data_IF_288127624131
#
_entry.id   IF_288127624131
#
_cell.length_a   1.000
_cell.length_b   1.000
_cell.length_c   1.000
_cell.angle_alpha   90.00
_cell.angle_beta   90.00
_cell.angle_gamma   90.00
#
_symmetry.space_group_name_H-M   'P 1'
#
loop_
_entity.id
_entity.type
_entity.pdbx_description
1 polymer ?
#
# COMPACT_ATOMS: atom_id res chain seq x y z
N UNK A 1 -12.72 -0.62 -47.07
CA UNK A 1 -11.91 0.23 -45.95
C UNK A 1 -10.53 0.06 -47.00
N UNK A 2 -10.56 1.48 -46.86
CA UNK A 2 -9.32 1.63 -47.39
C UNK A 2 -8.18 1.22 -46.35
N UNK A 3 -7.06 0.61 -47.30
CA UNK A 3 -5.57 -0.35 -46.29
C UNK A 3 -5.20 0.41 -45.22
N UNK A 4 -4.95 1.58 -45.21
CA UNK A 4 -4.40 2.63 -44.54
C UNK A 4 -5.37 2.96 -43.28
N UNK A 5 -6.67 2.81 -43.48
CA UNK A 5 -7.63 3.01 -42.18
C UNK A 5 -7.68 1.81 -40.99
N UNK A 6 -7.38 0.86 -41.72
CA UNK A 6 -7.35 -0.96 -41.04
C UNK A 6 -6.04 -0.77 -39.78
N UNK A 7 -5.18 -0.11 -40.48
CA UNK A 7 -4.07 0.12 -39.94
C UNK A 7 -4.24 0.82 -38.75
N UNK A 8 -4.57 2.38 -38.67
CA UNK A 8 -4.95 2.90 -37.60
C UNK A 8 -5.93 2.42 -36.42
N UNK A 9 -7.05 2.08 -36.85
CA UNK A 9 -7.96 0.90 -35.70
C UNK A 9 -7.43 0.03 -35.35
N UNK A 10 -6.49 -0.86 -35.59
CA UNK A 10 -5.55 -1.79 -35.17
C UNK A 10 -4.65 -1.13 -34.14
N UNK A 11 -3.77 0.04 -34.60
CA UNK A 11 -2.75 0.50 -33.84
C UNK A 11 -3.48 1.71 -32.48
N UNK A 12 -4.82 1.95 -32.34
CA UNK A 12 -5.33 1.75 -31.33
C UNK A 12 -5.91 0.65 -30.48
N UNK A 13 -6.59 -0.06 -30.64
CA UNK A 13 -6.34 -1.50 -30.28
C UNK A 13 -5.21 -2.30 -29.43
N UNK A 14 -4.08 -2.10 -30.02
CA UNK A 14 -2.84 -2.23 -29.71
C UNK A 14 -2.38 -1.33 -28.51
N UNK A 15 -2.56 0.00 -28.72
CA UNK A 15 -1.85 0.89 -27.47
C UNK A 15 -3.04 0.90 -26.36
N UNK A 16 -4.51 0.43 -26.30
CA UNK A 16 -4.96 0.07 -25.42
C UNK A 16 -4.32 -1.03 -24.67
N UNK A 17 -4.52 -1.99 -25.03
CA UNK A 17 -3.41 -3.09 -24.47
C UNK A 17 -2.33 -2.97 -24.16
N UNK A 18 -1.33 -2.69 -24.76
CA UNK A 18 -0.19 -1.93 -24.23
C UNK A 18 -0.23 -0.94 -22.82
N UNK A 19 -1.26 -0.09 -22.74
CA UNK A 19 -1.21 0.48 -22.00
C UNK A 19 -1.90 -0.20 -20.18
N UNK A 20 -3.04 -0.88 -20.57
CA UNK A 20 -3.23 -2.17 -19.76
C UNK A 20 -1.98 -2.75 -19.24
N UNK A 21 -1.14 -3.67 -20.09
CA UNK A 21 -0.10 -4.47 -19.67
C UNK A 21 0.84 -3.37 -18.57
N UNK A 22 1.15 -1.93 -18.85
CA UNK A 22 2.38 -1.04 -18.64
C UNK A 22 1.66 -0.84 -17.29
N UNK A 23 0.12 -0.75 -16.84
CA UNK A 23 -0.40 -0.27 -15.70
C UNK A 23 -0.17 -1.57 -15.12
N UNK A 24 -0.58 -2.91 -15.50
CA UNK A 24 -0.75 -4.08 -14.55
C UNK A 24 0.84 -4.41 -14.33
N UNK A 25 1.97 -3.94 -15.06
CA UNK A 25 3.11 -4.14 -15.07
C UNK A 25 3.52 -3.62 -13.63
N UNK A 26 3.20 -2.13 -13.94
CA UNK A 26 3.83 -1.58 -12.43
C UNK A 26 2.95 -1.76 -11.40
N UNK A 27 1.64 -1.98 -11.67
CA UNK A 27 1.03 -2.64 -10.40
C UNK A 27 1.60 -3.80 -9.68
N UNK A 28 2.57 -4.47 -10.19
CA UNK A 28 3.30 -5.81 -10.04
C UNK A 28 4.25 -5.28 -9.46
N UNK A 29 5.14 -4.31 -9.80
CA UNK A 29 6.24 -3.46 -9.41
C UNK A 29 6.70 -2.86 -8.21
N UNK A 30 5.15 -2.14 -8.21
CA UNK A 30 4.64 -1.46 -6.80
C UNK A 30 4.59 -2.55 -6.12
N UNK A 31 5.19 -3.82 -5.40
CA UNK A 31 5.20 -4.44 -4.30
C UNK A 31 3.65 -4.78 -3.61
N UNK A 32 2.76 -4.95 -4.65
CA UNK A 32 1.55 -5.53 -3.81
C UNK A 32 1.31 -6.84 -3.72
N UNK A 33 2.44 -7.11 -2.81
CA UNK A 33 2.44 -8.45 -2.57
C UNK A 33 1.66 -8.58 -1.87
N UNK A 34 0.77 -10.55 -2.05
CA UNK A 34 0.00 -10.66 -0.87
C UNK A 34 0.76 -11.43 -0.16
N UNK A 35 -0.10 -10.25 1.32
CA UNK A 35 -0.15 -10.64 2.46
C UNK A 35 -0.31 -11.76 3.20
N UNK A 36 0.20 -12.14 4.00
CA UNK A 36 -0.17 -13.68 4.84
C UNK A 36 -1.82 -13.85 5.21
N UNK A 37 -2.47 -14.51 5.13
CA UNK A 37 -3.45 -14.86 5.16
C UNK A 37 -4.22 -14.60 6.45
N UNK A 38 -4.33 -13.23 6.98
CA UNK A 38 -5.78 -12.89 7.95
C UNK A 38 -6.66 -12.11 7.81
N UNK A 39 -7.67 -13.09 7.78
CA UNK A 39 -8.53 -13.06 8.05
C UNK A 39 -9.45 -11.35 7.90
N UNK A 40 -10.04 -10.87 6.69
CA UNK A 40 -11.09 -10.25 6.32
C UNK A 40 -11.38 -10.20 4.76
N UNK A 41 -12.37 -11.55 4.42
CA UNK A 41 -12.92 -11.90 3.81
C UNK A 41 -12.89 -10.76 2.30
N UNK A 42 -11.95 -10.47 1.23
CA UNK A 42 -11.67 -11.59 0.41
C UNK A 42 -10.88 -12.23 0.18
N UNK A 43 -11.02 -13.80 -0.15
CA UNK A 43 -9.67 -14.81 -0.29
C UNK A 43 -9.29 -14.19 -1.27
N UNK A 44 -7.63 -14.42 -1.12
CA UNK A 44 -6.43 -14.51 -1.98
C UNK A 44 -6.79 -15.39 -3.14
N UNK A 45 -8.51 -16.58 -3.43
CA UNK A 45 -8.58 -16.72 -4.37
C UNK A 45 -9.95 -15.84 -4.57
N UNK A 46 -10.87 -15.12 -3.87
CA UNK A 46 -11.62 -14.32 -4.45
C UNK A 46 -10.53 -13.18 -5.61
N UNK A 47 -9.51 -12.75 -4.87
CA UNK A 47 -8.76 -11.54 -5.24
C UNK A 47 -8.45 -11.99 -6.66
N UNK A 48 -7.67 -13.15 -6.40
CA UNK A 48 -7.07 -13.69 -7.85
C UNK A 48 -8.26 -13.80 -8.87
N UNK A 49 -9.80 -14.69 -8.16
CA UNK A 49 -10.90 -14.63 -9.48
C UNK A 49 -11.49 -13.61 -9.68
N UNK A 50 -11.62 -12.45 -8.71
CA UNK A 50 -12.00 -11.01 -9.57
C UNK A 50 -10.88 -10.72 -10.70
N UNK A 51 -9.57 -10.70 -10.37
CA UNK A 51 -8.48 -10.25 -11.48
C UNK A 51 -8.77 -11.32 -12.46
N UNK A 52 -8.89 -12.65 -12.76
CA UNK A 52 -8.86 -13.51 -13.53
C UNK A 52 -10.04 -13.48 -14.30
N UNK A 53 -11.57 -12.73 -13.62
CA UNK A 53 -12.93 -12.39 -14.19
C UNK A 53 -12.04 -11.13 -15.07
N UNK A 54 -11.69 -10.09 -14.48
CA UNK A 54 -11.74 -8.63 -14.83
C UNK A 54 -10.14 -8.98 -15.71
N UNK A 55 -9.50 -10.09 -16.19
CA UNK A 55 -8.64 -10.27 -16.68
C UNK A 55 -9.16 -10.63 -18.60
N UNK A 56 -10.23 -11.38 -18.33
CA UNK A 56 -10.88 -12.14 -19.52
C UNK A 56 -12.25 -11.21 -19.69
N UNK A 57 -12.68 -10.29 -18.69
CA UNK A 57 -13.05 -9.37 -19.20
C UNK A 57 -12.94 -8.29 -19.97
N UNK A 58 -11.41 -7.73 -19.83
CA UNK A 58 -10.57 -6.63 -20.58
C UNK A 58 -10.61 -7.37 -22.16
N UNK A 59 -9.86 -8.91 -21.81
CA UNK A 59 -9.39 -9.61 -23.33
C UNK A 59 -10.81 -9.88 -23.83
N UNK A 60 -11.93 -10.14 -23.39
CA UNK A 60 -13.21 -10.46 -24.08
C UNK A 60 -13.41 -9.08 -24.63
N UNK A 61 -13.23 -7.65 -24.14
CA UNK A 61 -13.46 -6.45 -24.71
C UNK A 61 -13.10 -6.60 -25.82
N UNK A 62 -11.69 -6.65 -26.23
CA UNK A 62 -10.80 -6.02 -26.78
C UNK A 62 -10.71 -7.29 -28.13
N UNK A 63 -10.79 -8.85 -27.76
CA UNK A 63 -11.36 -9.50 -28.97
C UNK A 63 -12.63 -8.94 -29.41
N UNK A 64 -13.88 -8.87 -29.49
CA UNK A 64 -15.11 -8.45 -29.46
C UNK A 64 -14.92 -6.86 -30.39
N UNK A 65 -14.02 -5.98 -29.59
CA UNK A 65 -13.33 -4.90 -31.26
C UNK A 65 -12.66 -4.92 -31.84
N UNK A 66 -12.16 -6.18 -31.86
CA UNK A 66 -11.16 -6.91 -32.92
C UNK A 66 -12.42 -7.67 -33.83
N UNK A 67 -13.28 -8.43 -33.30
CA UNK A 67 -14.27 -9.02 -34.35
C UNK A 67 -15.37 -8.38 -35.15
N UNK A 68 -15.67 -6.83 -34.14
CA UNK A 68 -16.19 -6.08 -35.28
C UNK A 68 -15.62 -5.53 -35.72
N UNK A 69 -13.97 -5.41 -35.76
CA UNK A 69 -13.15 -4.66 -36.80
C UNK A 69 -13.04 -5.39 -38.20
N UNK A 70 -13.23 -6.62 -37.57
CA UNK A 70 -12.85 -8.30 -38.71
C UNK A 70 -14.26 -8.05 -39.76
N UNK A 71 -14.48 -7.67 -40.95
CA UNK A 71 -15.67 -7.98 -41.59
C UNK A 71 -15.76 -9.31 -41.71
N UNK A 72 -17.12 -9.38 -40.77
CA UNK A 72 -17.40 -11.07 -40.61
C UNK A 72 -18.94 -10.68 -41.97
N UNK A 73 -18.73 -11.53 -42.94
CA UNK A 73 -19.94 -11.14 -43.84
C UNK A 73 -21.28 -12.00 -43.06
N UNK A 74 -21.52 -10.95 -42.60
CA UNK A 74 -22.65 -11.34 -41.69
C UNK A 74 -24.05 -11.04 -42.94
N UNK A 75 -24.78 -12.04 -43.68
CA UNK A 75 -25.79 -11.83 -44.47
C UNK A 75 -26.72 -10.71 -43.98
N UNK A 76 -27.12 -9.80 -44.23
CA UNK A 76 -28.16 -8.51 -44.45
C UNK A 76 -28.80 -8.70 -43.04
N UNK A 77 -28.25 -7.99 -41.98
CA UNK A 77 -28.65 -7.19 -40.68
C UNK A 77 -28.80 -5.58 -41.37
N UNK A 78 -29.51 -5.04 -41.74
CA UNK A 78 -29.52 -4.14 -41.84
C UNK A 78 -29.38 -3.20 -40.79
N UNK A 79 -28.52 -2.94 -40.64
CA UNK A 79 -27.82 -1.58 -39.39
C UNK A 79 -28.23 -0.45 -39.55
N UNK A 80 -29.74 -0.26 -38.67
CA UNK A 80 -29.82 1.27 -38.75
C UNK A 80 -29.59 1.72 -37.97
N UNK A 81 -29.00 3.20 -38.15
CA UNK A 81 -28.53 4.39 -37.32
C UNK A 81 -28.47 4.67 -36.02
N UNK A 82 -29.68 4.20 -35.95
CA UNK A 82 -30.14 4.03 -34.67
C UNK A 82 -29.65 2.67 -33.53
N UNK A 83 -29.70 1.90 -34.30
CA UNK A 83 -28.99 0.95 -33.46
C UNK A 83 -27.30 0.89 -33.47
N UNK A 84 -26.51 1.35 -34.28
CA UNK A 84 -25.05 1.79 -34.22
C UNK A 84 -25.00 3.15 -32.94
N UNK A 85 -26.15 3.91 -32.98
CA UNK A 85 -26.00 4.83 -31.60
C UNK A 85 -26.27 4.73 -30.56
N UNK A 86 -27.04 3.24 -30.54
CA UNK A 86 -27.34 2.48 -28.85
C UNK A 86 -26.36 1.98 -28.84
N UNK A 87 -25.41 0.91 -29.64
CA UNK A 87 -24.63 0.17 -29.05
C UNK A 87 -23.21 1.18 -28.55
N UNK A 88 -23.06 2.42 -29.24
CA UNK A 88 -22.00 3.64 -29.08
C UNK A 88 -22.60 4.04 -27.49
N UNK A 89 -23.85 4.12 -27.64
CA UNK A 89 -24.05 4.74 -26.09
C UNK A 89 -24.07 3.49 -25.02
N UNK A 90 -24.33 2.06 -25.40
CA UNK A 90 -24.30 1.51 -24.23
C UNK A 90 -22.80 1.20 -23.80
N UNK A 91 -21.64 1.21 -24.64
CA UNK A 91 -20.43 1.20 -24.71
C UNK A 91 -19.84 2.20 -23.69
N UNK A 92 -20.51 3.50 -23.82
CA UNK A 92 -20.20 4.38 -23.30
C UNK A 92 -20.45 4.03 -21.42
N UNK A 93 -21.60 4.24 -21.56
CA UNK A 93 -22.30 3.54 -19.90
C UNK A 93 -21.50 2.74 -19.36
N UNK A 94 -21.04 1.29 -19.94
CA UNK A 94 -20.28 0.53 -19.62
C UNK A 94 -18.71 0.73 -19.22
N UNK A 95 -18.21 2.06 -19.77
CA UNK A 95 -16.69 2.50 -19.82
C UNK A 95 -16.90 3.25 -18.35
N UNK A 96 -17.98 4.06 -18.04
CA UNK A 96 -18.55 5.44 -17.38
C UNK A 96 -18.64 3.93 -15.97
N UNK A 97 -19.49 3.29 -15.72
CA UNK A 97 -19.59 2.24 -14.93
C UNK A 97 -18.19 1.85 -14.25
N UNK A 98 -17.49 1.00 -15.43
CA UNK A 98 -15.95 0.64 -14.64
C UNK A 98 -15.17 1.91 -14.36
N UNK A 99 -15.07 2.95 -14.74
CA UNK A 99 -14.39 4.03 -14.08
C UNK A 99 -14.85 4.17 -12.51
N UNK A 100 -16.09 3.97 -12.21
CA UNK A 100 -16.27 4.01 -10.89
C UNK A 100 -15.93 3.05 -9.80
N UNK A 101 -16.04 1.71 -10.62
CA UNK A 101 -15.71 0.43 -9.75
C UNK A 101 -13.76 0.49 -9.40
N UNK A 102 -12.84 0.62 -10.50
CA UNK A 102 -12.06 0.46 -10.77
C UNK A 102 -10.82 1.60 -10.05
N UNK A 103 -11.44 2.95 -10.26
CA UNK A 103 -11.02 3.52 -9.79
C UNK A 103 -10.25 4.78 -10.93
N UNK A 104 -9.66 6.14 -10.76
CA UNK A 104 -9.70 7.03 -11.82
C UNK A 104 -8.98 6.61 -12.98
N UNK A 105 -8.17 5.89 -12.85
CA UNK A 105 -6.61 5.42 -13.85
C UNK A 105 -7.35 4.68 -14.79
N UNK A 106 -8.58 4.09 -14.67
CA UNK A 106 -9.56 3.69 -16.45
C UNK A 106 -10.15 4.80 -17.13
N UNK A 107 -10.18 5.82 -16.79
CA UNK A 107 -10.42 6.78 -17.75
C UNK A 107 -9.64 7.38 -19.09
N UNK A 108 -8.61 6.77 -18.69
CA UNK A 108 -8.32 7.56 -20.31
C UNK A 108 -8.28 6.17 -21.32
N UNK A 109 -8.30 5.14 -20.73
CA UNK A 109 -8.68 4.00 -21.64
C UNK A 109 -10.03 3.68 -22.28
N UNK A 110 -11.14 4.18 -21.10
CA UNK A 110 -12.29 4.14 -21.61
C UNK A 110 -12.19 5.05 -22.65
N UNK A 111 -11.73 6.05 -22.41
CA UNK A 111 -11.51 7.67 -23.48
C UNK A 111 -11.39 7.18 -24.77
N UNK A 112 -10.02 6.29 -25.05
CA UNK A 112 -9.38 5.73 -25.73
C UNK A 112 -10.66 4.89 -26.68
N UNK A 113 -11.18 3.96 -26.08
CA UNK A 113 -11.69 2.99 -26.74
C UNK A 113 -13.19 3.83 -27.11
N UNK A 114 -13.54 4.66 -26.53
CA UNK A 114 -15.40 5.28 -27.44
C UNK A 114 -14.85 6.35 -28.44
N UNK A 115 -13.46 7.12 -28.19
CA UNK A 115 -12.99 7.87 -29.53
C UNK A 115 -12.97 6.39 -30.68
N UNK A 116 -12.33 5.65 -30.32
CA UNK A 116 -12.31 4.45 -31.49
C UNK A 116 -13.71 3.99 -32.07
N UNK A 117 -14.27 3.88 -31.38
CA UNK A 117 -15.68 3.29 -31.29
C UNK A 117 -16.53 4.50 -32.19
N UNK A 118 -15.94 5.75 -32.31
CA UNK A 118 -17.10 7.07 -32.61
C UNK A 118 -16.38 7.12 -34.41
N UNK A 119 -15.11 6.74 -34.04
CA UNK A 119 -14.38 6.97 -35.43
C UNK A 119 -14.54 6.23 -36.43
N UNK A 120 -14.75 4.77 -35.72
CA UNK A 120 -15.34 3.60 -36.74
C UNK A 120 -16.71 3.95 -36.82
N UNK A 121 -17.84 4.58 -36.16
CA UNK A 121 -19.31 4.28 -36.55
C UNK A 121 -19.50 5.53 -37.57
N UNK A 122 -18.37 6.93 -37.53
CA UNK A 122 -18.58 7.72 -38.16
C UNK A 122 -18.16 7.52 -39.77
N UNK A 123 -17.20 6.80 -40.04
CA UNK A 123 -16.85 6.49 -41.40
C UNK A 123 -18.11 5.39 -41.99
N UNK A 124 -18.69 4.88 -41.41
CA UNK A 124 -19.61 4.16 -42.25
C UNK A 124 -20.72 4.61 -42.33
N UNK A 125 -21.32 6.25 -41.97
CA UNK A 125 -22.58 6.54 -41.83
C UNK A 125 -22.49 8.11 -43.29
N UNK A 126 -21.21 8.41 -42.93
CA UNK A 126 -20.84 10.04 -43.59
C UNK A 126 -20.63 9.76 -45.12
N UNK A 127 -21.36 11.07 -45.89
CA UNK A 127 -20.97 11.12 -47.25
C UNK A 127 -19.26 11.40 -47.42
N UNK A 128 -18.43 10.90 -48.55
CA UNK A 128 -17.26 11.37 -48.31
C UNK A 128 -17.36 12.64 -48.86
N UNK A 129 -16.23 13.38 -47.75
CA UNK A 129 -16.34 15.25 -47.69
C UNK A 129 -16.54 15.41 -46.82
N UNK A 130 -15.67 16.71 -46.68
CA UNK A 130 -15.08 18.13 -45.38
C UNK A 130 -15.69 17.97 -44.15
N UNK A 131 -16.96 17.41 -44.16
CA UNK A 131 -17.75 17.23 -42.87
C UNK A 131 -16.69 16.05 -42.07
N UNK A 132 -16.58 15.20 -43.15
CA UNK A 132 -15.77 13.77 -42.34
C UNK A 132 -14.71 14.47 -41.77
N UNK A 133 -13.72 15.09 -42.33
CA UNK A 133 -12.42 15.43 -41.97
C UNK A 133 -12.93 16.37 -40.77
N UNK A 134 -13.90 17.10 -40.45
CA UNK A 134 -13.91 18.06 -39.39
C UNK A 134 -14.67 17.03 -38.38
N UNK A 135 -15.43 15.95 -38.44
CA UNK A 135 -15.63 15.43 -37.38
C UNK A 135 -14.62 14.15 -36.99
N UNK A 136 -13.65 13.91 -37.47
CA UNK A 136 -12.49 12.80 -37.31
C UNK A 136 -11.14 14.01 -36.46
N UNK A 137 -10.73 15.20 -36.83
CA UNK A 137 -10.68 16.38 -36.03
C UNK A 137 -10.89 16.94 -34.75
N UNK A 138 -12.48 17.06 -34.60
CA UNK A 138 -13.45 17.24 -33.38
C UNK A 138 -12.86 15.97 -32.63
N UNK A 139 -13.09 15.13 -32.56
CA UNK A 139 -13.11 13.42 -32.23
C UNK A 139 -11.87 13.08 -31.42
N UNK A 140 -10.64 13.56 -32.63
CA UNK A 140 -9.36 13.60 -31.68
C UNK A 140 -8.78 14.65 -31.06
N UNK A 141 -9.20 15.34 -31.28
CA UNK A 141 -9.03 17.07 -30.12
C UNK A 141 -9.58 16.76 -28.67
N UNK A 142 -11.14 16.60 -28.77
CA UNK A 142 -12.03 15.96 -27.71
C UNK A 142 -11.15 14.71 -26.35
N UNK A 143 -10.26 13.90 -26.99
CA UNK A 143 -9.50 12.57 -26.58
C UNK A 143 -8.44 13.44 -26.00
N UNK A 144 -7.97 13.71 -26.91
CA UNK A 144 -6.21 14.68 -26.74
C UNK A 144 -6.79 15.53 -25.18
N UNK A 145 -7.83 16.60 -25.13
CA UNK A 145 -7.91 17.62 -24.28
C UNK A 145 -8.45 16.81 -22.94
N UNK A 146 -9.29 15.55 -22.92
CA UNK A 146 -9.28 14.77 -21.67
C UNK A 146 -8.19 13.62 -21.44
N UNK A 147 -7.52 13.44 -22.26
CA UNK A 147 -6.22 13.28 -21.56
C UNK A 147 -5.16 13.67 -20.91
N UNK A 148 -4.95 15.22 -21.59
CA UNK A 148 -4.84 16.67 -20.79
C UNK A 148 -5.07 16.79 -19.44
N UNK A 149 -6.36 16.99 -19.85
CA UNK A 149 -6.96 17.12 -17.98
C UNK A 149 -6.83 16.21 -17.07
N UNK A 150 -6.77 15.05 -17.46
CA UNK A 150 -6.44 13.99 -16.46
C UNK A 150 -5.31 14.42 -15.71
N UNK A 151 -4.19 14.73 -16.74
CA UNK A 151 -2.74 14.82 -16.52
C UNK A 151 -2.37 16.32 -15.49
N UNK A 152 -2.89 17.28 -16.05
CA UNK A 152 -3.18 18.35 -15.27
C UNK A 152 -3.83 18.14 -13.79
N UNK A 153 -5.31 17.26 -13.63
CA UNK A 153 -5.68 17.05 -12.50
C UNK A 153 -5.12 16.43 -10.99
N UNK A 154 -4.18 15.24 -11.60
CA UNK A 154 -3.28 14.63 -10.98
C UNK A 154 -1.85 15.62 -10.93
N UNK A 155 -2.14 16.47 -10.11
CA UNK A 155 -0.79 17.46 -9.44
C UNK A 155 -0.35 15.91 -8.77
N UNK A 156 1.32 16.08 -9.10
CA UNK A 156 1.98 15.92 -8.35
C UNK A 156 3.06 16.60 -7.65
N UNK A 157 1.76 17.40 -6.46
CA UNK A 157 2.39 17.81 -5.42
C UNK A 157 3.93 17.27 -5.11
N UNK A 158 4.91 17.42 -5.79
CA UNK A 158 6.22 17.63 -5.47
C UNK A 158 6.43 18.41 -4.05
N UNK A 159 6.77 18.03 -2.69
CA UNK A 159 6.77 19.08 -2.07
C UNK A 159 8.25 19.33 -2.08
N UNK A 160 8.74 20.58 -1.86
CA UNK A 160 9.85 21.23 -2.28
C UNK A 160 10.61 20.58 -0.67
N UNK A 161 12.10 20.01 -0.76
CA UNK A 161 13.09 19.87 -0.32
C UNK A 161 13.53 20.99 0.71
N UNK A 162 13.21 20.79 1.83
CA UNK A 162 14.22 22.26 2.83
C UNK A 162 15.68 22.18 3.07
N UNK A 163 16.40 22.74 1.90
CA UNK A 163 17.96 22.45 2.29
C UNK A 163 18.07 22.58 3.61
N UNK A 164 18.83 21.49 4.64
CA UNK A 164 19.03 21.82 5.64
C UNK A 164 20.36 23.16 6.07
N UNK A 165 20.06 23.51 7.40
CA UNK A 165 21.12 23.84 8.20
C UNK A 165 21.76 22.88 8.95
N UNK A 166 22.82 22.70 8.62
CA UNK A 166 23.68 21.78 9.52
C UNK A 166 24.23 22.09 11.01
N UNK A 167 23.85 21.12 11.78
CA UNK A 167 24.67 21.37 13.11
C UNK A 167 25.12 19.94 14.03
N UNK A 168 26.38 19.80 13.96
CA UNK A 168 26.97 18.51 14.06
C UNK A 168 26.73 18.58 15.72
N UNK A 169 25.68 17.84 16.27
CA UNK A 169 25.40 17.85 17.78
C UNK A 169 26.37 16.70 18.46
N UNK A 170 27.67 16.94 18.83
CA UNK A 170 28.41 15.68 19.69
C UNK A 170 27.25 15.51 20.61
N UNK A 171 27.02 14.05 21.08
CA UNK A 171 27.07 13.38 22.48
C UNK A 171 27.01 13.92 23.76
N UNK A 172 26.42 15.08 23.28
CA UNK A 172 26.22 15.73 25.43
C UNK A 172 24.98 15.07 25.98
N UNK A 173 25.17 14.07 26.79
CA UNK A 173 24.05 13.87 28.12
C UNK A 173 23.16 14.97 28.15
N UNK A 174 22.01 14.85 27.68
CA UNK A 174 20.99 15.50 27.48
C UNK A 174 20.11 15.47 28.87
N UNK A 175 20.70 15.93 30.26
CA UNK A 175 20.54 16.08 31.82
C UNK A 175 19.13 16.66 31.47
N UNK A 176 17.82 15.71 31.26
CA UNK A 176 16.11 15.95 31.35
C UNK A 176 16.32 16.81 32.62
N UNK A 177 15.93 17.95 32.06
CA UNK A 177 15.25 18.86 33.17
C UNK A 177 14.12 17.90 34.16
N UNK A 178 13.66 17.67 35.32
CA UNK A 178 12.92 16.74 35.77
C UNK A 178 11.22 17.05 35.13
N UNK A 179 10.44 16.65 34.56
CA UNK A 179 9.57 17.10 34.16
C UNK A 179 8.59 16.95 34.68
N UNK A 180 7.86 17.98 34.28
CA UNK A 180 6.40 17.97 35.52
C UNK A 180 5.85 17.19 35.73
N UNK A 181 5.26 16.54 37.08
CA UNK A 181 4.40 15.58 37.50
C UNK A 181 3.88 15.45 36.51
N UNK A 182 3.30 14.10 36.09
CA UNK A 182 2.13 13.61 34.78
C UNK A 182 0.90 14.36 35.52
N UNK A 183 0.36 15.21 34.88
CA UNK A 183 -1.12 15.71 35.18
C UNK A 183 -1.98 15.14 33.78
N UNK A 184 -1.95 13.59 33.57
CA UNK A 184 -2.33 12.84 33.00
C UNK A 184 -2.68 11.48 33.63
N UNK A 185 -4.14 11.44 33.35
CA UNK A 185 -4.49 10.46 34.28
C UNK A 185 -4.41 8.99 33.61
N UNK A 186 -4.20 8.00 34.49
CA UNK A 186 -3.53 6.88 34.07
C UNK A 186 -4.44 5.81 33.35
N UNK A 187 -5.73 6.61 33.14
CA UNK A 187 -7.17 5.60 32.36
C UNK A 187 -6.88 6.00 30.93
N UNK A 188 -5.93 6.66 30.51
CA UNK A 188 -6.45 7.11 28.79
C UNK A 188 -5.57 5.87 28.37
N UNK A 189 -4.94 4.39 28.63
CA UNK A 189 -4.03 4.09 28.23
C UNK A 189 -4.96 2.31 28.17
N UNK A 190 -5.19 1.94 26.69
CA UNK A 190 -6.05 0.92 26.47
C UNK A 190 -4.93 -0.20 26.52
N UNK A 191 -5.11 -1.09 27.48
CA UNK A 191 -4.45 -2.40 27.81
C UNK A 191 -5.21 -3.42 27.29
N UNK A 192 -4.58 -4.25 26.89
CA UNK A 192 -5.01 -5.80 26.25
C UNK A 192 -4.48 -6.67 27.26
N UNK A 193 -5.38 -7.67 27.56
CA UNK A 193 -4.57 -8.93 28.67
C UNK A 193 -3.86 -9.83 27.62
N UNK A 194 -3.30 -10.43 27.82
CA UNK A 194 -2.75 -11.62 27.50
C UNK A 194 -3.17 -12.86 26.44
N UNK A 195 -4.24 -13.22 27.73
CA UNK A 195 -5.30 -13.96 26.92
C UNK A 195 -6.21 -14.26 26.31
N UNK A 196 -5.91 -12.39 25.45
CA UNK A 196 -7.37 -11.96 24.62
C UNK A 196 -6.16 -12.33 22.95
N UNK A 197 -4.94 -13.08 23.48
CA UNK A 197 -4.34 -12.99 22.09
C UNK A 197 -4.01 -14.81 21.60
N UNK A 198 -5.04 -15.21 20.70
CA UNK A 198 -5.29 -16.08 20.46
C UNK A 198 -3.88 -17.15 19.51
N UNK A 199 -3.05 -16.21 19.00
CA UNK A 199 -2.11 -17.05 18.37
C UNK A 199 -0.32 -16.95 19.02
N UNK A 200 -0.89 -17.03 21.00
CA UNK A 200 0.52 -16.95 21.47
C UNK A 200 0.70 -18.46 21.54
N UNK A 201 2.02 -19.17 21.71
CA UNK A 201 2.38 -20.23 22.69
C UNK A 201 2.01 -20.41 23.80
N UNK A 202 1.68 -21.25 24.86
CA UNK A 202 1.45 -21.70 25.87
C UNK A 202 2.71 -21.50 26.66
N UNK A 203 3.32 -21.39 26.20
CA UNK A 203 4.89 -21.05 26.81
C UNK A 203 5.23 -19.51 27.50
N UNK A 204 4.66 -18.94 26.22
CA UNK A 204 4.58 -17.51 26.10
C UNK A 204 3.80 -16.62 26.80
N UNK A 205 3.13 -17.40 26.65
CA UNK A 205 1.08 -16.88 27.59
C UNK A 205 1.93 -16.58 29.19
N UNK A 206 1.75 -17.84 29.19
CA UNK A 206 2.49 -18.42 30.94
C UNK A 206 3.71 -17.11 31.74
N UNK A 207 4.85 -17.61 30.63
CA UNK A 207 5.73 -16.09 31.34
C UNK A 207 5.04 -15.05 31.07
N UNK A 208 4.54 -14.28 30.35
CA UNK A 208 4.12 -13.16 30.68
C UNK A 208 2.80 -13.08 31.57
N UNK A 209 2.17 -13.79 31.76
CA UNK A 209 0.89 -14.10 32.71
C UNK A 209 1.67 -13.79 34.07
N UNK A 210 2.86 -14.77 34.11
CA UNK A 210 3.70 -15.09 35.88
C UNK A 210 4.16 -13.76 35.91
N UNK A 211 4.56 -12.57 35.03
CA UNK A 211 5.19 -11.32 35.01
C UNK A 211 4.12 -10.48 35.11
N UNK A 212 2.87 -10.33 35.21
CA UNK A 212 1.54 -9.56 34.92
C UNK A 212 1.92 -8.49 33.97
N UNK A 213 1.80 -8.76 32.83
CA UNK A 213 2.37 -8.64 31.84
C UNK A 213 0.78 -7.95 30.71
N UNK A 214 0.47 -6.77 31.14
CA UNK A 214 -0.49 -6.38 30.14
C UNK A 214 0.10 -5.68 28.69
N UNK A 215 -0.44 -5.73 27.62
CA UNK A 215 -0.29 -5.46 26.19
C UNK A 215 -0.91 -3.54 26.17
N UNK A 216 -0.05 -2.71 26.15
CA UNK A 216 -0.83 -1.34 26.04
C UNK A 216 -0.54 -1.34 24.72
N UNK A 217 -2.32 -0.65 23.88
CA UNK A 217 -2.94 -0.37 22.79
C UNK A 217 -2.58 1.07 22.09
N UNK A 218 -2.07 1.17 20.80
CA UNK A 218 -1.63 2.68 20.72
C UNK A 218 -2.95 2.83 20.13
N UNK A 219 -3.54 4.07 20.34
CA UNK A 219 -5.23 4.47 19.31
C UNK A 219 -5.10 3.94 17.87
N UNK A 220 -6.44 3.32 18.26
CA UNK A 220 -6.54 3.02 16.33
C UNK A 220 -7.22 3.41 15.31
N UNK A 221 -6.93 4.89 15.40
CA UNK A 221 -6.89 6.06 14.54
C UNK A 221 -5.63 6.53 14.32
N UNK A 222 -4.80 6.20 14.81
CA UNK A 222 -2.96 6.18 14.85
C UNK A 222 -2.52 4.88 13.22
N UNK A 223 -3.14 3.77 13.66
CA UNK A 223 -2.81 2.75 13.52
C UNK A 223 -3.83 2.75 11.63
N UNK A 224 -4.38 3.12 11.56
CA UNK A 224 -5.71 2.89 10.24
C UNK A 224 -6.67 1.43 10.66
N UNK A 225 -6.34 1.26 11.85
CA UNK A 225 -6.76 -0.44 11.98
C UNK A 225 -7.08 -0.49 13.64
N UNK A 226 -8.36 -1.46 13.45
CA UNK A 226 -8.71 -1.79 15.08
C UNK A 226 -8.12 -3.29 15.79
N UNK A 227 -6.72 -3.92 14.61
CA UNK A 227 -6.59 -5.05 15.30
C UNK A 227 -5.51 -4.86 16.77
N UNK A 228 -5.53 -5.57 16.89
CA UNK A 228 -4.49 -5.55 18.45
C UNK A 228 -2.93 -5.53 18.00
N UNK A 229 -2.09 -4.62 18.04
CA UNK A 229 -0.96 -4.26 18.00
C UNK A 229 -0.33 -4.76 19.17
N UNK A 230 1.36 -4.55 18.64
CA UNK A 230 1.97 -4.61 20.13
C UNK A 230 2.40 -6.07 19.82
N UNK A 231 1.98 -6.98 19.81
CA UNK A 231 2.26 -8.01 19.32
C UNK A 231 2.62 -8.64 18.10
N UNK A 232 4.06 -9.37 17.78
CA UNK A 232 4.54 -9.54 16.54
C UNK A 232 5.52 -10.64 16.68
N UNK A 233 5.93 -11.26 15.38
CA UNK A 233 6.69 -12.25 15.10
C UNK A 233 7.32 -11.44 14.03
N UNK A 234 9.34 -11.87 14.38
CA UNK A 234 10.35 -11.14 13.17
C UNK A 234 11.26 -12.73 13.45
N UNK A 235 12.47 -12.63 11.97
CA UNK A 235 13.18 -12.94 12.32
C UNK A 235 14.20 -12.55 12.64
N UNK A 236 15.04 -12.65 14.17
CA UNK A 236 15.83 -11.59 14.62
C UNK A 236 17.20 -12.06 14.37
N UNK A 237 17.22 -13.21 14.13
CA UNK A 237 18.61 -13.95 13.60
C UNK A 237 19.04 -15.13 12.51
N UNK A 238 18.27 -15.80 12.17
CA UNK A 238 17.97 -16.28 10.73
C UNK A 238 16.97 -15.82 10.23
N UNK A 239 16.78 -16.31 8.63
CA UNK A 239 15.96 -16.22 8.40
C UNK A 239 14.90 -17.41 7.94
N UNK A 240 15.34 -18.22 8.62
CA UNK A 240 14.37 -19.77 8.77
C UNK A 240 13.46 -19.72 9.97
N UNK A 241 14.00 -18.81 10.59
CA UNK A 241 13.34 -18.81 12.45
C UNK A 241 12.73 -17.79 12.95
N UNK A 242 11.22 -17.80 13.07
CA UNK A 242 10.69 -16.56 13.91
C UNK A 242 10.99 -16.44 15.35
N UNK A 243 10.82 -15.23 15.83
CA UNK A 243 11.34 -14.61 17.37
C UNK A 243 9.55 -13.96 17.85
N UNK A 244 8.95 -14.35 18.85
CA UNK A 244 7.89 -13.43 19.15
C UNK A 244 8.71 -11.99 19.92
N UNK A 245 7.77 -10.70 19.56
CA UNK A 245 8.50 -9.68 20.19
C UNK A 245 6.95 -9.18 20.67
N UNK A 246 7.27 -8.58 22.04
CA UNK A 246 5.65 -8.29 22.53
C UNK A 246 6.01 -7.00 23.39
N UNK A 247 5.55 -6.09 23.11
CA UNK A 247 5.11 -4.67 24.06
C UNK A 247 4.58 -4.73 25.50
N UNK A 248 5.57 -5.29 26.56
CA UNK A 248 4.91 -5.47 27.69
C UNK A 248 4.97 -4.69 28.87
N UNK A 249 3.89 -4.20 29.32
CA UNK A 249 3.67 -3.08 30.31
C UNK A 249 3.55 -3.94 31.68
N UNK A 250 4.39 -3.37 32.79
CA UNK A 250 4.15 -3.96 34.37
C UNK A 250 4.03 -2.52 34.98
N UNK A 251 2.88 -2.44 36.24
CA UNK A 251 3.14 -1.14 36.43
C UNK A 251 3.17 0.27 35.90
N UNK A 252 2.39 0.13 34.99
CA UNK A 252 2.88 1.49 33.51
C UNK A 252 4.24 1.97 33.38
N UNK A 253 4.83 0.72 33.49
CA UNK A 253 6.43 0.92 32.46
C UNK A 253 6.41 -0.19 31.47
N UNK A 254 6.56 0.19 30.25
CA UNK A 254 6.61 -0.66 28.95
C UNK A 254 8.18 -1.49 29.02
N UNK A 255 8.18 -2.27 28.32
CA UNK A 255 9.57 -2.74 27.57
C UNK A 255 9.09 -3.83 27.03
N UNK A 256 9.94 -4.28 25.92
CA UNK A 256 10.24 -5.03 24.76
C UNK A 256 10.60 -5.71 25.14
N UNK A 257 9.84 -7.20 24.87
CA UNK A 257 9.65 -8.83 25.39
C UNK A 257 10.20 -9.51 24.26
N UNK A 258 11.78 -10.01 24.23
CA UNK A 258 11.77 -10.87 23.11
C UNK A 258 11.35 -12.58 23.60
N UNK A 259 11.07 -13.30 22.80
CA UNK A 259 11.28 -14.69 23.07
C UNK A 259 11.84 -15.20 22.02
N UNK A 260 12.66 -16.11 22.11
CA UNK A 260 13.40 -16.86 20.83
C UNK A 260 13.06 -17.95 20.67
N UNK A 261 12.68 -18.29 19.54
CA UNK A 261 12.15 -19.35 18.82
C UNK A 261 10.52 -19.25 18.33
N UNK A 262 10.18 -20.59 17.93
CA UNK A 262 8.33 -20.11 17.64
C UNK A 262 7.95 -20.54 18.77
N UNK A 263 8.18 -21.17 20.35
CA UNK A 263 7.51 -21.22 21.16
C UNK A 263 8.10 -20.80 22.40
N UNK A 264 9.26 -19.51 22.14
CA UNK A 264 10.20 -18.91 22.85
C UNK A 264 10.68 -19.94 24.21
N UNK A 265 10.99 -20.94 23.66
CA UNK A 265 12.38 -21.58 24.20
C UNK A 265 13.49 -21.57 24.29
N UNK A 266 13.52 -21.08 22.33
CA UNK A 266 15.33 -21.38 22.08
C UNK A 266 16.18 -20.41 23.00
N UNK A 267 17.73 -21.01 22.50
CA UNK A 267 18.80 -20.39 23.27
C UNK A 267 18.97 -18.58 22.99
N UNK A 268 18.54 -17.82 23.92
CA UNK A 268 18.81 -16.39 24.14
C UNK A 268 19.94 -16.13 23.45
N UNK A 269 19.91 -15.69 21.67
CA UNK A 269 20.59 -14.96 21.08
C UNK A 269 21.18 -12.97 21.69
N UNK A 270 20.59 -12.40 21.82
CA UNK A 270 20.71 -11.20 22.57
C UNK A 270 19.51 -11.21 23.88
N UNK A 271 19.60 -10.20 24.87
CA UNK A 271 18.67 -9.79 25.93
C UNK A 271 17.44 -9.98 25.47
N UNK A 272 16.70 -10.93 26.21
CA UNK A 272 15.14 -10.77 26.20
C UNK A 272 14.48 -9.44 26.76
N UNK A 273 14.69 -8.82 27.41
CA UNK A 273 14.21 -7.54 27.68
C UNK A 273 14.79 -6.13 27.24
N UNK A 274 14.43 -5.25 26.39
CA UNK A 274 14.84 -3.97 25.95
C UNK A 274 13.87 -3.01 25.87
N UNK A 275 14.41 -1.58 25.67
CA UNK A 275 13.49 -0.49 25.58
C UNK A 275 12.32 -0.11 26.90
N UNK A 276 12.78 -0.65 27.75
CA UNK A 276 12.27 0.01 29.11
C UNK A 276 11.81 1.50 29.45
N UNK A 277 10.89 1.48 29.30
CA UNK A 277 10.63 3.63 29.24
C UNK A 277 8.96 3.48 30.41
N UNK A 278 8.49 4.51 30.76
CA UNK A 278 7.31 4.75 31.71
C UNK A 278 6.31 4.76 30.20
N UNK A 279 5.28 4.55 30.55
CA UNK A 279 4.00 4.36 29.72
C UNK A 279 3.56 5.65 29.36
N UNK A 280 3.68 6.68 29.96
CA UNK A 280 3.18 8.41 30.07
C UNK A 280 4.02 8.96 29.26
N UNK A 281 5.48 8.18 29.17
CA UNK A 281 6.22 9.52 27.87
C UNK A 281 5.71 8.41 26.47
N UNK A 282 4.75 8.03 26.34
CA UNK A 282 4.01 7.36 24.56
C UNK A 282 2.94 7.94 24.63
N UNK A 283 2.59 9.02 25.33
CA UNK A 283 1.12 9.58 26.02
C UNK A 283 1.06 10.91 24.76
N UNK A 284 0.20 11.25 24.05
CA UNK A 284 0.12 12.23 23.11
C UNK A 284 -1.73 12.51 23.12
N UNK A 285 -1.95 13.83 22.60
CA UNK A 285 -3.26 14.09 22.00
C UNK A 285 -2.81 14.14 21.06
N UNK A 286 -3.83 12.98 20.44
CA UNK A 286 -4.59 12.69 19.16
C UNK A 286 -6.20 12.86 19.42
N UNK A 287 -6.42 13.94 18.63
CA UNK A 287 -8.11 14.73 18.12
C UNK A 287 -8.52 15.45 19.58
N UNK A 288 -7.62 15.57 20.72
CA UNK A 288 -7.82 16.35 21.35
C UNK A 288 -7.93 15.89 22.87
N UNK A 289 -7.71 14.50 22.85
CA UNK A 289 -7.50 13.33 24.07
C UNK A 289 -6.18 12.83 23.99
N UNK A 290 -6.04 12.27 25.27
CA UNK A 290 -4.51 11.83 25.46
C UNK A 290 -5.08 10.38 24.79
N UNK A 291 -3.76 9.62 24.26
CA UNK A 291 -3.76 8.71 23.50
C UNK A 291 -2.23 7.71 23.81
N UNK A 292 -2.11 6.30 24.46
CA UNK A 292 -1.16 6.01 23.96
C UNK A 292 -0.48 5.92 22.46
N UNK A 293 0.76 5.70 21.79
CA UNK A 293 1.05 5.88 20.68
C UNK A 293 2.57 5.11 20.36
N UNK A 294 3.20 3.99 21.32
CA UNK A 294 3.76 3.38 21.09
C UNK A 294 3.78 2.28 19.96
N UNK A 295 4.27 2.06 19.34
CA UNK A 295 4.25 0.79 18.47
C UNK A 295 5.29 0.22 18.49
N UNK A 296 5.55 -1.51 18.41
CA UNK A 296 6.70 -2.11 17.69
C UNK A 296 6.22 -2.76 16.50
N UNK A 297 6.95 -2.73 15.65
CA UNK A 297 7.04 -3.54 14.38
C UNK A 297 8.08 -4.44 13.88
N UNK A 298 8.22 -5.29 12.82
CA UNK A 298 9.30 -5.82 12.24
C UNK A 298 9.68 -4.67 11.21
N UNK A 299 10.95 -4.84 11.02
CA UNK A 299 11.13 -4.00 9.78
C UNK A 299 12.58 -5.16 9.13
N UNK A 300 12.23 -4.95 7.74
CA UNK A 300 12.99 -6.02 6.90
C UNK A 300 14.72 -5.00 6.81
N UNK A 301 15.53 -6.12 6.45
CA UNK A 301 16.87 -5.41 5.88
C UNK A 301 16.94 -4.22 4.89
N UNK A 302 16.19 -4.58 3.52
CA UNK A 302 15.86 -3.43 2.88
C UNK A 302 14.96 -2.24 3.06
N UNK A 303 14.22 -2.13 4.26
CA UNK A 303 13.52 -1.01 4.88
C UNK A 303 14.81 -0.15 5.81
N UNK A 304 15.22 -1.27 6.67
CA UNK A 304 16.55 -0.36 7.39
C UNK A 304 17.43 0.62 6.06
N UNK A 305 17.80 -0.45 5.57
CA UNK A 305 19.02 0.28 4.46
C UNK A 305 17.98 1.57 3.98
N UNK A 306 16.90 1.24 3.50
CA UNK A 306 16.30 2.66 3.08
C UNK A 306 16.07 3.87 3.97
N UNK A 307 15.68 3.62 5.14
CA UNK A 307 15.76 4.77 6.07
C UNK A 307 17.04 5.28 6.26
N UNK A 308 18.28 4.29 6.72
CA UNK A 308 19.67 4.76 7.12
C UNK A 308 20.30 5.96 5.77
N UNK A 309 19.73 5.29 4.40
CA UNK A 309 19.89 6.13 3.08
C UNK A 309 19.48 7.48 3.15
N UNK A 310 17.84 7.22 3.37
CA UNK A 310 16.97 8.42 3.58
C UNK A 310 17.29 9.29 4.68
N UNK A 311 17.85 9.16 5.43
CA UNK A 311 18.36 9.73 6.84
C UNK A 311 19.62 10.61 6.49
N UNK A 312 20.65 10.27 6.00
CA UNK A 312 21.75 10.69 5.68
C UNK A 312 22.83 9.98 6.55
N UNK A 313 22.59 9.18 7.20
CA UNK A 313 23.21 8.10 8.30
C UNK A 313 24.01 7.04 7.57
N UNK A 314 25.50 6.93 8.20
CA UNK A 314 25.93 5.73 8.20
C UNK A 314 25.16 4.37 8.13
N UNK A 315 26.14 3.74 7.15
CA UNK A 315 24.84 2.30 7.57
C UNK A 315 25.83 1.66 8.55
N UNK A 316 25.06 0.19 9.37
CA UNK A 316 25.64 0.29 10.90
C UNK A 316 27.50 -0.54 10.42
N UNK A 317 27.82 -0.59 9.64
CA UNK A 317 29.15 -1.07 9.71
C UNK A 317 29.32 -2.71 9.57
N UNK A 318 27.89 -3.04 9.80
CA UNK A 318 27.64 -5.30 9.24
C UNK A 318 26.78 -5.05 8.41
N UNK A 319 26.38 -6.17 8.00
CA UNK A 319 25.39 -6.76 6.80
C UNK A 319 24.10 -6.87 7.71
N UNK A 320 23.29 -6.28 7.17
CA UNK A 320 21.87 -6.57 7.44
C UNK A 320 21.31 -7.59 6.54
N UNK A 321 20.94 -8.89 7.59
CA UNK A 321 20.75 -10.55 7.21
C UNK A 321 19.54 -10.84 7.35
N UNK A 322 18.77 -10.74 8.67
CA UNK A 322 17.58 -10.96 8.96
C UNK A 322 17.00 -9.39 9.68
N UNK A 323 15.29 -9.63 10.03
CA UNK A 323 14.82 -8.55 10.65
C UNK A 323 15.33 -7.93 11.78
N UNK A 324 14.71 -6.73 12.11
CA UNK A 324 14.86 -6.40 13.11
C UNK A 324 13.72 -5.72 14.07
N UNK A 325 13.75 -5.02 14.91
CA UNK A 325 12.46 -4.35 15.31
C UNK A 325 12.47 -3.30 15.53
N UNK A 326 10.80 -2.31 14.67
CA UNK A 326 11.06 -0.86 14.79
C UNK A 326 10.03 -0.56 16.31
N UNK A 327 10.98 0.05 16.91
CA UNK A 327 10.11 0.77 18.32
C UNK A 327 9.80 1.90 18.21
N UNK A 328 8.78 2.58 17.97
CA UNK A 328 7.90 4.09 17.30
C UNK A 328 7.12 4.37 18.13
N UNK A 329 7.71 5.76 18.06
CA UNK A 329 6.32 7.17 19.07
C UNK A 329 5.66 7.54 18.19
N UNK A 330 4.65 6.72 17.65
CA UNK A 330 4.15 7.48 16.50
C UNK A 330 3.94 8.35 16.02
N UNK A 331 4.32 9.76 14.74
CA UNK A 331 4.30 10.21 14.31
C UNK A 331 5.05 11.59 14.77
N UNK A 332 6.30 11.01 15.69
CA UNK A 332 7.65 11.60 16.14
C UNK A 332 8.67 10.72 15.64
N UNK A 333 8.72 9.73 15.33
CA UNK A 333 10.34 9.25 15.16
C UNK A 333 10.10 7.63 16.16
N UNK A 334 11.17 6.97 15.48
CA UNK A 334 11.23 5.67 16.16
C UNK A 334 12.68 5.11 16.05
N UNK A 335 13.07 4.37 16.84
CA UNK A 335 14.43 3.43 17.26
C UNK A 335 14.26 2.20 16.58
N UNK A 336 14.94 1.55 15.39
CA UNK A 336 15.00 0.26 15.38
C UNK A 336 16.09 -0.47 16.33
N UNK A 337 15.87 -1.90 16.88
CA UNK A 337 16.37 -2.24 17.26
C UNK A 337 16.85 -3.79 16.74
N UNK A 338 18.20 -4.00 16.58
CA UNK A 338 18.96 -5.18 15.64
C UNK A 338 20.12 -5.86 16.47
N UNK A 339 19.84 -7.33 16.33
CA UNK A 339 20.50 -8.19 17.64
C UNK A 339 21.65 -8.83 16.07
N UNK A 340 23.17 -8.21 16.83
CA UNK A 340 23.90 -9.09 16.76
C UNK A 340 24.76 -9.14 17.27
N UNK A 341 25.84 -10.54 17.13
CA UNK A 341 26.92 -10.91 18.36
C UNK A 341 26.31 -10.50 19.50
N UNK A 342 25.22 -11.16 19.81
CA UNK A 342 24.54 -11.22 21.35
C UNK A 342 24.26 -9.91 21.65
N UNK A 343 24.93 -8.47 21.07
CA UNK A 343 24.01 -7.33 21.60
C UNK A 343 22.56 -6.60 20.45
N UNK A 344 22.30 -5.98 21.08
CA UNK A 344 21.17 -4.87 20.54
C UNK A 344 21.74 -3.53 20.46
N UNK A 345 21.77 -3.37 18.80
CA UNK A 345 22.25 -1.91 17.99
C UNK A 345 20.77 -1.01 17.53
N UNK A 346 20.91 -0.08 18.60
CA UNK A 346 19.80 1.01 18.37
C UNK A 346 20.10 1.72 17.60
N UNK A 347 19.63 1.89 16.26
CA UNK A 347 19.65 2.86 14.70
C UNK A 347 18.56 3.36 15.08
N UNK A 348 18.77 4.65 14.07
CA UNK A 348 17.60 5.45 14.12
C UNK A 348 16.59 4.96 12.94
N UNK A 349 15.31 5.39 13.57
CA UNK A 349 14.20 4.79 12.59
C UNK A 349 13.86 6.16 11.66
N UNK A 350 12.34 5.97 11.20
CA UNK A 350 11.60 6.69 10.82
C UNK A 350 10.17 6.40 10.94
N UNK A 351 8.84 6.89 11.54
CA UNK A 351 7.66 6.44 11.70
C UNK A 351 6.50 7.25 10.42
#
# INVERSE_FOLDING_TARGET
MPKKIRVAAHGFVWLSLLWCLAVFHRFGALGIVPGPPSETTLSLAATLVQFHWFSAAVLGLHAMALLCSVPVEIPRLRRSPAGIGLAALGQLVLCVLGAFSVGPYFLPAAALLAAASVTSSLESSAPAGRLRRALQILGTALAVGLLLLFFKGVGTRVLPSRPERGAVATAALVRTRPADPPTRAPDSIKYLAISEYAPLPKTILRALETEGCRVPQPDGRLLRRYEPANITVANLVDPDRYDWIVLCSVDDVSSIRVFWGKDGSAPTACPGKIAEAPDANYQQNVGGRPAFSRHIARITPEKIRERLDGLGEPGPGFALEHEGIEDAFMGKGSTIWYCRDGKWHAMLGAD
#
